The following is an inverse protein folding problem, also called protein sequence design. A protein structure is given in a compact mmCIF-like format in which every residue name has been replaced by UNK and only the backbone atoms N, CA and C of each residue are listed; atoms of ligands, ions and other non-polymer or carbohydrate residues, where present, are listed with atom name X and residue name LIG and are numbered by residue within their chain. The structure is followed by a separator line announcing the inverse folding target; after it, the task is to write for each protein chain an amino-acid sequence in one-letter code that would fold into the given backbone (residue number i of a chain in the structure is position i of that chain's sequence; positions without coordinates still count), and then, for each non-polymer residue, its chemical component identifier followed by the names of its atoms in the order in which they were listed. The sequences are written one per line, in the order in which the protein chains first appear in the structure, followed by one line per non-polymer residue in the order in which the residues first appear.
data_IF_556115729395
#
_entry.id   IF_556115729395
#
_cell.length_a   1.000
_cell.length_b   1.000
_cell.length_c   1.000
_cell.angle_alpha   90.00
_cell.angle_beta   90.00
_cell.angle_gamma   90.00
#
_symmetry.space_group_name_H-M   'P 1'
#
loop_
_entity.id
_entity.type
_entity.pdbx_description
1 polymer ?
#
# COMPACT_ATOMS: atom_id res chain seq x y z
N UNK A 1 -60.71 -37.53 -39.04
CA UNK A 1 -59.19 -37.80 -39.44
C UNK A 1 -58.40 -36.27 -38.67
N UNK A 2 -57.75 -36.69 -37.62
CA UNK A 2 -57.82 -35.43 -36.86
C UNK A 2 -56.29 -35.11 -36.76
N UNK A 3 -55.49 -34.37 -37.51
CA UNK A 3 -53.83 -34.15 -37.63
C UNK A 3 -53.42 -33.00 -36.56
N UNK A 4 -52.81 -33.62 -35.71
CA UNK A 4 -52.11 -33.36 -34.43
C UNK A 4 -50.86 -33.06 -35.05
N UNK A 5 -50.80 -31.06 -34.88
CA UNK A 5 -49.90 -30.85 -35.10
C UNK A 5 -48.76 -30.10 -33.96
N UNK A 6 -47.78 -31.02 -33.61
CA UNK A 6 -46.59 -31.13 -33.02
C UNK A 6 -45.78 -29.81 -32.84
N UNK A 7 -45.92 -28.63 -32.07
CA UNK A 7 -45.19 -27.34 -32.02
C UNK A 7 -44.00 -27.82 -31.30
N UNK A 8 -42.70 -27.78 -31.69
CA UNK A 8 -41.42 -28.10 -31.48
C UNK A 8 -40.72 -26.75 -30.93
N UNK A 9 -41.14 -26.74 -29.52
CA UNK A 9 -40.29 -25.39 -29.18
C UNK A 9 -39.06 -25.73 -28.67
N UNK A 10 -38.01 -24.88 -29.14
CA UNK A 10 -36.58 -25.01 -29.86
C UNK A 10 -36.34 -23.95 -28.56
N UNK A 11 -36.02 -24.47 -27.15
CA UNK A 11 -35.08 -23.80 -26.21
C UNK A 11 -33.94 -23.17 -26.39
N UNK A 12 -33.35 -21.77 -26.65
CA UNK A 12 -32.31 -21.58 -26.99
C UNK A 12 -31.88 -21.01 -25.85
N UNK A 13 -31.19 -21.75 -25.30
CA UNK A 13 -30.35 -21.44 -23.75
C UNK A 13 -29.33 -20.84 -24.30
N UNK A 14 -29.22 -19.52 -23.67
CA UNK A 14 -28.29 -18.35 -23.73
C UNK A 14 -27.29 -18.52 -22.35
N UNK A 15 -26.43 -19.08 -23.15
CA UNK A 15 -24.70 -19.39 -22.12
C UNK A 15 -24.53 -18.12 -21.75
N UNK A 16 -24.79 -17.36 -20.60
CA UNK A 16 -24.60 -16.43 -20.43
C UNK A 16 -22.81 -16.73 -20.21
N UNK A 17 -21.87 -16.26 -21.02
CA UNK A 17 -20.71 -16.21 -20.90
C UNK A 17 -20.13 -14.64 -19.93
N UNK A 18 -19.96 -15.04 -18.25
CA UNK A 18 -19.65 -14.69 -17.40
C UNK A 18 -18.12 -13.66 -18.06
N UNK A 19 -18.13 -12.71 -18.36
CA UNK A 19 -16.95 -12.24 -18.63
C UNK A 19 -15.97 -11.89 -17.21
N UNK A 20 -15.02 -12.09 -16.55
CA UNK A 20 -14.89 -11.88 -15.43
C UNK A 20 -14.67 -9.96 -15.93
N UNK A 21 -15.03 -9.47 -15.13
CA UNK A 21 -14.80 -7.73 -15.21
C UNK A 21 -13.34 -7.61 -14.78
N UNK A 22 -12.78 -6.46 -15.71
CA UNK A 22 -11.78 -6.05 -15.37
C UNK A 22 -11.45 -5.76 -14.06
N UNK A 23 -10.34 -5.43 -13.44
CA UNK A 23 -10.52 -4.84 -12.15
C UNK A 23 -10.53 -4.00 -12.21
N UNK A 24 -11.03 -2.89 -11.27
CA UNK A 24 -11.31 -1.76 -10.93
C UNK A 24 -10.25 -0.72 -11.25
N UNK A 25 -10.23 0.47 -11.88
CA UNK A 25 -9.02 1.56 -12.25
C UNK A 25 -8.15 1.44 -11.41
N UNK A 26 -8.21 2.03 -9.82
CA UNK A 26 -7.75 1.65 -8.54
C UNK A 26 -6.75 0.84 -8.46
N UNK A 27 -7.34 -0.65 -8.72
CA UNK A 27 -6.52 -1.79 -8.69
C UNK A 27 -5.35 -1.70 -9.52
N UNK A 28 -5.60 -1.85 -10.89
CA UNK A 28 -4.99 -1.62 -12.03
C UNK A 28 -3.88 -0.82 -12.05
N UNK A 29 -4.31 0.92 -11.58
CA UNK A 29 -3.25 1.33 -11.23
C UNK A 29 -1.89 1.05 -10.12
N UNK A 30 -3.17 0.87 -9.24
CA UNK A 30 -1.85 0.02 -8.05
C UNK A 30 -0.99 -1.16 -8.65
N UNK A 31 -1.24 -1.99 -9.47
CA UNK A 31 -0.96 -2.87 -10.13
C UNK A 31 0.17 -2.21 -10.70
N UNK A 32 -0.28 -1.83 -11.80
CA UNK A 32 1.26 -0.89 -12.58
C UNK A 32 2.04 -0.54 -11.41
N UNK A 33 1.86 0.13 -10.72
CA UNK A 33 2.77 0.93 -9.76
C UNK A 33 4.03 -0.28 -9.16
N UNK A 34 2.98 -1.39 -8.76
CA UNK A 34 3.90 -2.30 -8.44
C UNK A 34 4.85 -3.13 -9.41
N UNK A 35 4.32 -2.82 -10.78
CA UNK A 35 5.13 -3.07 -11.80
C UNK A 35 6.41 -2.44 -12.34
N UNK A 36 6.48 -1.13 -11.37
CA UNK A 36 7.15 0.28 -11.51
C UNK A 36 6.28 0.73 -13.00
N UNK A 37 5.55 0.32 -13.50
CA UNK A 37 4.69 0.62 -14.89
C UNK A 37 4.22 2.43 -14.32
N UNK A 38 5.09 3.51 -14.21
CA UNK A 38 4.15 4.40 -13.02
C UNK A 38 3.70 5.18 -14.00
N UNK A 39 3.86 5.17 -15.41
CA UNK A 39 3.35 5.99 -16.54
C UNK A 39 1.63 5.25 -16.68
N UNK A 40 1.63 4.03 -16.62
CA UNK A 40 0.28 3.64 -16.72
C UNK A 40 -0.52 3.73 -15.37
N UNK A 41 -0.06 3.15 -14.43
CA UNK A 41 -0.58 3.75 -13.00
C UNK A 41 -1.19 5.26 -13.00
N UNK A 42 -0.21 6.27 -13.56
CA UNK A 42 -1.29 7.48 -13.18
C UNK A 42 -2.31 7.50 -14.59
N UNK A 43 -2.40 6.88 -15.50
CA UNK A 43 -3.44 6.66 -16.19
C UNK A 43 -4.23 6.22 -15.74
N UNK A 44 -4.17 5.39 -14.72
CA UNK A 44 -5.45 4.70 -14.73
C UNK A 44 -6.17 5.45 -13.21
N UNK A 45 -5.58 6.11 -12.68
CA UNK A 45 -5.46 6.99 -11.71
C UNK A 45 -6.17 8.26 -12.04
N UNK A 46 -6.11 8.64 -12.92
CA UNK A 46 -6.74 9.94 -13.60
C UNK A 46 -7.77 9.62 -13.61
N UNK A 47 -7.83 8.48 -14.97
CA UNK A 47 -9.16 8.19 -15.26
C UNK A 47 -9.65 7.84 -13.94
N UNK A 48 -10.25 7.02 -13.24
CA UNK A 48 -10.72 6.98 -11.58
C UNK A 48 -11.08 8.18 -11.13
N UNK A 49 -10.29 9.13 -11.09
CA UNK A 49 -10.56 10.52 -10.71
C UNK A 49 -11.84 11.45 -11.52
N UNK A 50 -12.19 10.83 -12.87
CA UNK A 50 -12.31 11.52 -13.75
C UNK A 50 -13.94 11.03 -13.67
N UNK A 51 -13.93 9.41 -13.16
CA UNK A 51 -14.88 8.57 -13.26
C UNK A 51 -15.89 9.05 -11.61
N UNK A 52 -14.67 9.39 -10.79
CA UNK A 52 -15.53 9.33 -9.59
C UNK A 52 -14.61 10.78 -9.19
N UNK A 53 -14.77 11.80 -9.16
CA UNK A 53 -14.46 13.38 -8.90
C UNK A 53 -14.30 13.63 -7.30
N UNK A 54 -15.59 12.75 -6.47
CA UNK A 54 -15.66 12.52 -5.22
C UNK A 54 -14.81 12.09 -4.23
N UNK A 55 -14.03 11.00 -5.10
CA UNK A 55 -13.40 10.01 -3.87
C UNK A 55 -12.01 10.08 -3.79
N UNK A 56 -12.20 10.52 -2.64
CA UNK A 56 -10.42 11.16 -1.98
C UNK A 56 -9.29 9.51 -2.26
N UNK A 57 -10.12 8.48 -2.35
CA UNK A 57 -8.68 7.20 -3.24
C UNK A 57 -7.96 7.82 -4.58
N UNK A 58 -8.75 8.44 -5.32
CA UNK A 58 -8.20 9.08 -6.50
C UNK A 58 -6.96 9.52 -6.62
N UNK A 59 -6.95 11.04 -5.56
CA UNK A 59 -6.23 11.56 -5.71
C UNK A 59 -4.61 10.98 -4.61
N UNK A 60 -5.22 10.44 -3.68
CA UNK A 60 -4.06 9.85 -2.87
C UNK A 60 -3.35 8.76 -3.49
N UNK A 61 -4.00 8.20 -4.73
CA UNK A 61 -2.96 6.73 -5.40
C UNK A 61 -2.75 7.87 -6.37
N UNK A 62 -2.95 8.90 -6.92
CA UNK A 62 -1.77 9.51 -7.74
C UNK A 62 -0.65 10.39 -6.97
N UNK A 63 -0.89 10.90 -5.86
CA UNK A 63 0.54 11.21 -4.98
C UNK A 63 1.38 10.02 -4.74
N UNK A 64 0.74 8.29 -4.64
CA UNK A 64 0.85 7.22 -3.81
C UNK A 64 2.56 6.91 -5.50
N UNK A 65 1.36 7.04 -6.82
CA UNK A 65 2.62 6.74 -7.79
C UNK A 65 3.06 7.94 -8.38
N UNK A 66 3.32 9.05 -8.11
CA UNK A 66 4.13 10.23 -7.64
C UNK A 66 5.54 9.57 -7.06
N UNK A 67 4.88 9.63 -5.74
CA UNK A 67 5.48 9.29 -4.73
C UNK A 67 7.16 8.04 -4.92
N UNK A 68 6.45 6.50 -5.33
CA UNK A 68 6.93 5.62 -5.54
C UNK A 68 7.90 5.75 -6.73
N UNK A 69 7.15 6.48 -8.06
CA UNK A 69 8.16 6.78 -8.91
C UNK A 69 9.44 7.55 -8.57
N UNK A 70 9.28 8.71 -8.09
CA UNK A 70 10.42 9.56 -7.57
C UNK A 70 11.42 9.07 -6.08
N UNK A 71 10.96 7.62 -5.40
CA UNK A 71 11.63 6.65 -4.49
C UNK A 71 12.42 6.03 -5.81
N UNK A 72 11.83 5.28 -6.91
CA UNK A 72 12.41 4.16 -7.88
C UNK A 72 13.79 5.54 -8.41
N UNK A 73 13.37 6.55 -9.08
CA UNK A 73 14.29 7.67 -9.43
C UNK A 73 15.77 7.93 -8.48
N UNK A 74 15.04 7.65 -7.10
CA UNK A 74 16.50 7.94 -6.19
C UNK A 74 16.96 7.01 -5.38
N UNK A 75 16.62 5.52 -5.92
CA UNK A 75 16.97 4.35 -5.51
C UNK A 75 16.73 4.29 -4.32
N UNK A 76 15.77 4.89 -3.82
CA UNK A 76 15.21 4.64 -2.57
C UNK A 76 14.51 3.07 -2.07
N UNK A 77 14.12 2.36 -2.98
CA UNK A 77 13.54 1.19 -3.16
C UNK A 77 14.18 0.12 -3.07
N UNK A 78 15.60 0.14 -2.70
CA UNK A 78 16.52 -0.84 -2.74
C UNK A 78 16.40 -1.56 -0.76
N UNK A 79 16.08 -3.08 -0.79
CA UNK A 79 15.95 -3.47 0.36
C UNK A 79 17.11 -3.66 1.36
N UNK A 80 18.38 -3.49 1.19
CA UNK A 80 19.04 -3.15 2.08
C UNK A 80 19.35 -1.80 3.22
N UNK A 81 18.73 -1.06 2.77
CA UNK A 81 17.93 0.60 3.37
C UNK A 81 16.87 -0.18 4.27
N UNK A 82 16.42 -1.09 4.44
CA UNK A 82 15.59 -1.20 5.13
C UNK A 82 15.92 -2.64 6.39
N UNK A 83 16.59 -3.36 5.62
CA UNK A 83 17.49 -4.85 6.18
C UNK A 83 18.43 -4.42 7.23
N UNK A 84 19.13 -3.60 6.95
CA UNK A 84 20.16 -2.80 8.12
C UNK A 84 19.94 -1.39 8.34
N UNK A 85 20.23 -1.36 9.79
CA UNK A 85 19.05 -0.33 10.31
C UNK A 85 20.55 0.76 10.25
N UNK A 86 21.99 0.15 10.08
CA UNK A 86 23.26 1.08 10.41
C UNK A 86 22.96 1.95 8.58
N UNK A 87 22.44 1.38 7.74
CA UNK A 87 22.11 1.86 6.24
C UNK A 87 20.99 2.84 6.47
N UNK A 88 20.06 2.40 7.21
CA UNK A 88 18.79 3.60 6.85
C UNK A 88 19.12 4.67 7.98
N UNK A 89 20.15 4.78 9.13
CA UNK A 89 20.54 5.37 10.29
C UNK A 89 21.42 6.64 9.68
N UNK A 90 22.43 6.02 8.60
CA UNK A 90 23.55 6.73 7.97
C UNK A 90 23.08 7.27 6.82
N UNK A 91 21.60 6.53 6.05
CA UNK A 91 20.81 7.52 4.63
C UNK A 91 21.63 8.77 5.03
N UNK A 92 21.87 9.35 3.51
CA UNK A 92 22.04 10.69 2.80
C UNK A 92 20.05 11.54 2.96
N UNK A 93 20.21 12.59 3.46
CA UNK A 93 19.21 13.66 2.92
C UNK A 93 19.44 13.51 0.93
N UNK A 94 17.80 13.13 1.01
CA UNK A 94 17.94 13.31 -0.78
C UNK A 94 17.34 14.67 -1.48
N UNK A 95 17.14 14.70 -2.65
CA UNK A 95 17.27 16.09 -3.47
C UNK A 95 16.41 15.90 -4.01
N UNK A 96 14.47 15.59 -3.64
CA UNK A 96 13.92 15.32 -4.68
C UNK A 96 13.60 16.17 -5.79
N UNK A 97 12.88 15.92 -7.00
CA UNK A 97 12.66 16.60 -8.13
C UNK A 97 11.28 17.54 -7.44
N UNK A 98 11.56 18.78 -7.41
CA UNK A 98 10.48 19.82 -6.79
C UNK A 98 9.20 19.93 -7.74
N UNK A 99 9.33 19.76 -8.86
CA UNK A 99 8.11 19.68 -9.50
C UNK A 99 7.39 18.45 -9.24
N UNK A 100 7.92 17.03 -9.11
CA UNK A 100 7.39 15.71 -8.75
C UNK A 100 6.72 15.92 -7.49
N UNK A 101 7.46 16.93 -6.10
CA UNK A 101 7.29 16.95 -4.91
C UNK A 101 5.80 17.79 -5.02
N UNK A 102 5.88 19.29 -5.94
CA UNK A 102 4.56 19.83 -5.86
C UNK A 102 3.12 19.08 -6.37
N UNK A 103 3.91 18.33 -7.46
CA UNK A 103 2.75 16.98 -7.46
C UNK A 103 2.08 15.89 -6.45
N UNK A 104 2.83 15.78 -5.97
CA UNK A 104 2.71 15.04 -4.89
C UNK A 104 2.03 15.76 -3.79
N UNK A 105 2.24 17.00 -3.06
CA UNK A 105 1.44 18.11 -1.74
C UNK A 105 0.30 18.15 -2.69
N UNK A 106 0.37 18.18 -3.69
CA UNK A 106 -1.40 18.87 -4.67
C UNK A 106 -2.30 17.78 -4.60
N UNK A 107 -1.68 16.64 -5.17
CA UNK A 107 -2.48 15.36 -5.11
C UNK A 107 -3.04 15.33 -3.37
N UNK A 108 -1.92 14.98 -2.19
CA UNK A 108 -2.66 14.69 -0.97
C UNK A 108 -3.39 15.78 -0.64
N UNK A 109 -2.97 17.18 -0.59
CA UNK A 109 -3.98 18.51 -0.20
C UNK A 109 -5.68 17.82 -0.98
N UNK A 110 -5.60 17.34 -1.94
CA UNK A 110 -6.89 17.33 -2.71
C UNK A 110 -7.67 15.82 -2.36
N UNK A 111 -6.76 14.94 -1.60
CA UNK A 111 -7.46 14.13 -1.33
C UNK A 111 -7.96 14.28 0.41
N UNK A 112 -6.82 14.88 1.28
CA UNK A 112 -7.54 15.53 2.42
C UNK A 112 -8.28 16.16 2.30
N UNK A 113 -8.80 17.32 1.35
CA UNK A 113 -9.99 17.98 1.44
C UNK A 113 -11.42 16.93 0.86
N UNK A 114 -10.94 15.92 -0.29
CA UNK A 114 -12.63 15.19 -0.70
C UNK A 114 -12.77 14.28 0.94
N UNK A 115 -11.51 13.65 1.66
CA UNK A 115 -12.00 12.99 2.74
C UNK A 115 -12.73 13.44 3.76
N UNK A 116 -12.08 15.15 4.17
CA UNK A 116 -13.07 15.58 5.30
C UNK A 116 -14.55 15.97 4.77
N UNK A 117 -13.86 16.17 3.71
CA UNK A 117 -15.72 16.98 3.38
C UNK A 117 -16.69 15.23 3.33
N UNK A 118 -16.07 14.33 2.95
CA UNK A 118 -16.99 13.08 3.04
C UNK A 118 -17.18 12.75 4.49
N UNK A 119 -16.36 12.88 5.30
CA UNK A 119 -16.05 12.38 6.84
C UNK A 119 -17.35 14.00 7.70
N UNK A 120 -17.19 14.91 6.89
CA UNK A 120 -18.07 15.86 7.32
C UNK A 120 -19.56 15.38 6.88
N UNK A 121 -20.07 14.55 6.57
CA UNK A 121 -21.08 13.89 5.95
C UNK A 121 -21.80 12.70 6.54
N UNK A 122 -20.81 11.71 6.72
CA UNK A 122 -20.92 10.59 7.39
C UNK A 122 -19.28 10.40 8.03
N UNK A 123 -19.06 10.05 9.16
CA UNK A 123 -17.81 10.03 9.65
C UNK A 123 -17.24 9.00 10.06
N UNK A 124 -18.11 7.75 9.73
CA UNK A 124 -18.12 6.50 9.30
C UNK A 124 -17.55 6.10 7.75
N UNK A 125 -17.82 7.00 7.00
CA UNK A 125 -17.08 6.61 5.53
C UNK A 125 -15.56 6.35 5.46
N UNK A 126 -16.16 4.57 5.39
CA UNK A 126 -14.72 4.05 5.29
C UNK A 126 -13.53 4.23 4.00
N UNK A 127 -13.95 5.08 3.31
CA UNK A 127 -13.28 5.11 1.96
C UNK A 127 -12.69 6.29 2.14
N UNK A 128 -13.21 7.30 3.06
CA UNK A 128 -12.55 8.26 3.41
C UNK A 128 -11.27 8.26 4.39
N UNK A 129 -11.89 7.46 5.79
CA UNK A 129 -10.79 7.41 6.83
C UNK A 129 -9.43 6.61 5.74
N UNK A 130 -9.82 5.69 4.83
CA UNK A 130 -8.84 4.98 4.53
C UNK A 130 -7.73 6.02 3.64
N UNK A 131 -8.75 7.00 2.36
CA UNK A 131 -7.77 7.73 2.11
C UNK A 131 -6.96 8.56 3.03
N UNK A 132 -7.41 9.08 4.36
CA UNK A 132 -6.29 9.70 4.96
C UNK A 132 -5.40 8.86 5.44
N UNK A 133 -5.57 7.96 5.70
CA UNK A 133 -4.83 6.61 6.41
C UNK A 133 -3.38 6.54 5.36
N UNK A 134 -4.00 6.30 4.00
CA UNK A 134 -2.66 6.35 3.12
C UNK A 134 -2.36 7.72 2.91
N UNK A 135 -2.68 9.06 2.87
CA UNK A 135 -2.40 10.61 3.03
C UNK A 135 -1.35 10.33 3.94
N UNK A 136 -1.19 10.41 5.38
CA UNK A 136 -0.80 10.05 6.46
C UNK A 136 0.52 9.26 6.65
N UNK A 137 0.30 8.16 5.69
CA UNK A 137 1.01 7.01 5.52
C UNK A 137 2.89 7.59 4.26
N UNK A 138 2.00 7.85 3.39
CA UNK A 138 2.71 8.59 2.22
C UNK A 138 3.50 10.01 2.87
N UNK A 139 2.99 11.06 3.17
CA UNK A 139 4.23 12.11 4.04
C UNK A 139 4.82 11.83 5.26
N UNK A 140 4.30 10.31 5.69
CA UNK A 140 5.65 9.58 6.81
C UNK A 140 6.45 9.15 5.78
N UNK A 141 5.91 8.24 4.81
CA UNK A 141 7.11 7.74 3.74
C UNK A 141 7.90 9.18 3.19
N UNK A 142 7.59 9.89 2.79
CA UNK A 142 8.48 11.42 1.79
C UNK A 142 9.18 12.07 2.96
N UNK A 143 9.15 11.92 4.23
CA UNK A 143 9.61 12.80 5.37
C UNK A 143 10.71 11.98 6.14
N UNK A 144 10.59 10.63 6.12
CA UNK A 144 11.49 9.79 6.55
C UNK A 144 12.41 9.48 5.22
N UNK A 145 12.10 8.82 3.96
CA UNK A 145 12.95 8.22 3.22
C UNK A 145 13.58 9.58 2.13
N UNK A 146 12.83 10.69 1.60
CA UNK A 146 13.59 11.98 1.22
C UNK A 146 14.04 12.94 2.22
N UNK A 147 12.92 13.31 2.72
CA UNK A 147 13.71 14.49 3.37
C UNK A 147 14.17 14.38 4.85
N UNK A 148 14.52 12.98 5.63
CA UNK A 148 15.18 12.61 6.58
C UNK A 148 15.09 13.70 7.55
N UNK A 149 13.60 13.77 7.72
CA UNK A 149 12.73 13.88 9.10
C UNK A 149 11.78 13.63 10.08
N UNK A 150 13.08 12.72 10.58
CA UNK A 150 12.51 11.32 11.67
C UNK A 150 11.36 11.57 12.71
N UNK A 151 11.23 12.79 13.29
CA UNK A 151 10.14 13.19 13.76
C UNK A 151 8.96 13.61 13.28
N UNK A 152 9.01 14.27 12.36
CA UNK A 152 7.71 14.11 11.30
C UNK A 152 6.73 13.18 10.93
N UNK A 153 7.79 11.99 10.35
CA UNK A 153 7.97 10.87 9.83
C UNK A 153 6.69 10.27 10.91
N UNK A 154 7.47 10.39 11.92
CA UNK A 154 6.60 9.71 13.48
C UNK A 154 5.30 9.89 13.60
N UNK A 155 5.17 11.48 13.71
CA UNK A 155 3.83 12.19 14.10
C UNK A 155 2.83 11.77 12.99
N UNK A 156 3.00 11.49 11.77
CA UNK A 156 2.32 10.76 11.05
C UNK A 156 1.85 9.93 10.92
N UNK A 157 2.79 8.59 11.17
CA UNK A 157 2.77 7.31 11.28
C UNK A 157 1.68 7.26 12.48
N UNK A 158 1.78 7.82 13.87
CA UNK A 158 1.16 7.56 14.79
C UNK A 158 -0.16 8.50 14.30
N UNK A 159 -0.39 9.35 13.76
CA UNK A 159 -2.17 9.52 13.08
C UNK A 159 -2.07 8.87 12.14
N UNK A 160 -1.75 8.04 11.50
CA UNK A 160 -2.40 7.12 9.87
C UNK A 160 -2.72 6.13 10.84
N UNK A 161 -1.74 5.19 12.24
CA UNK A 161 -2.51 4.45 12.77
C UNK A 161 -3.86 4.74 13.53
N UNK A 162 -4.06 5.63 14.31
CA UNK A 162 -4.69 6.08 15.29
C UNK A 162 -6.07 6.17 14.30
N UNK A 163 -5.77 6.58 13.13
CA UNK A 163 -7.79 6.60 12.49
C UNK A 163 -7.76 4.84 11.85
N UNK A 164 -6.43 4.46 11.28
CA UNK A 164 -6.53 2.68 10.98
C UNK A 164 -7.15 1.96 11.72
N UNK A 165 -6.67 2.23 13.18
CA UNK A 165 -7.18 1.29 14.38
C UNK A 165 -9.17 1.94 14.48
N UNK A 166 -9.43 3.20 14.36
CA UNK A 166 -10.66 3.24 14.26
C UNK A 166 -11.64 2.71 13.19
N UNK A 167 -10.85 2.82 12.16
CA UNK A 167 -11.53 2.50 10.93
C UNK A 167 -11.72 0.66 10.66
N UNK A 168 -10.51 -0.06 11.78
CA UNK A 168 -10.71 -1.31 11.87
C UNK A 168 -11.51 -1.84 13.29
N UNK A 169 -11.68 -1.06 14.11
CA UNK A 169 -12.97 -0.86 15.18
C UNK A 169 -13.95 -1.44 14.50
N UNK A 170 -14.54 -0.66 13.55
CA UNK A 170 -15.39 -0.15 12.81
C UNK A 170 -15.87 -1.37 11.57
N UNK A 171 -14.76 -1.42 11.09
CA UNK A 171 -14.86 -2.79 9.94
C UNK A 171 -13.65 -3.43 9.93
N UNK A 172 -13.27 -4.73 10.62
CA UNK A 172 -12.76 -5.31 10.73
C UNK A 172 -11.97 -5.34 9.62
N UNK A 173 -12.77 -5.96 8.52
CA UNK A 173 -11.87 -6.74 7.44
C UNK A 173 -11.50 -5.60 6.18
N UNK A 174 -11.48 -4.38 6.75
CA UNK A 174 -10.56 -3.47 6.17
C UNK A 174 -9.23 -3.85 6.00
N UNK A 175 -8.85 -4.48 5.32
CA UNK A 175 -7.61 -5.26 5.37
C UNK A 175 -6.48 -4.92 5.37
N UNK A 176 -6.39 -3.72 4.22
CA UNK A 176 -5.53 -2.93 3.73
C UNK A 176 -4.93 -2.10 5.01
N UNK A 177 -6.13 -1.55 5.88
CA UNK A 177 -5.65 -0.42 6.69
C UNK A 177 -4.74 -1.52 8.09
N UNK A 178 -4.73 -2.94 7.96
CA UNK A 178 -3.54 -3.26 9.05
C UNK A 178 -2.54 -3.03 8.63
N UNK A 179 -2.33 -2.56 7.55
CA UNK A 179 -0.87 -2.01 7.37
C UNK A 179 -0.04 -1.08 8.25
N UNK A 180 -1.03 -0.12 8.11
CA UNK A 180 -0.43 1.32 8.98
C UNK A 180 -0.26 0.55 10.44
N UNK A 181 -1.03 -0.20 11.01
CA UNK A 181 -0.88 -0.61 12.20
C UNK A 181 0.45 -1.89 12.38
N UNK A 182 0.24 -2.47 11.32
CA UNK A 182 1.78 -3.17 11.22
C UNK A 182 2.65 -2.64 11.45
N UNK A 183 2.78 -2.08 10.12
CA UNK A 183 4.67 -1.18 10.16
C UNK A 183 4.98 -0.64 11.10
N UNK A 184 3.94 0.27 11.82
CA UNK A 184 4.56 0.98 13.05
C UNK A 184 4.66 0.13 14.38
N UNK A 185 4.00 -1.44 14.56
CA UNK A 185 4.57 -2.08 15.90
C UNK A 185 5.70 -2.59 15.34
N UNK A 186 5.96 -3.04 13.89
CA UNK A 186 7.17 -4.14 13.58
C UNK A 186 8.10 -2.95 13.82
N UNK A 187 8.07 -1.77 13.18
CA UNK A 187 9.50 -0.96 13.09
C UNK A 187 9.77 -0.67 14.55
N UNK A 188 8.80 -0.21 15.22
CA UNK A 188 9.11 -0.03 16.70
C UNK A 188 9.83 -0.83 17.62
N UNK A 189 8.87 -2.47 17.41
CA UNK A 189 8.98 -3.67 17.97
C UNK A 189 10.89 -4.05 17.95
N UNK A 190 11.42 -3.54 16.32
CA UNK A 190 12.72 -4.39 16.44
C UNK A 190 13.45 -3.23 17.05
N UNK A 191 13.45 -1.86 17.68
CA UNK A 191 14.21 -1.24 17.89
C UNK A 191 14.40 -2.13 19.52
N UNK A 192 16.25 -1.46 19.95
CA UNK A 192 16.50 -1.71 21.29
C UNK A 192 15.84 -1.28 22.29
N UNK A 193 15.91 -2.12 23.52
CA UNK A 193 14.68 -2.58 24.59
C UNK A 193 14.61 -0.97 25.15
N UNK A 194 15.59 -0.09 25.16
CA UNK A 194 15.88 1.63 26.29
C UNK A 194 15.13 2.35 25.36
N UNK A 195 14.73 2.05 24.19
CA UNK A 195 14.43 2.94 23.01
C UNK A 195 13.11 2.69 23.15
N UNK A 196 12.45 1.32 22.86
CA UNK A 196 11.11 0.85 23.24
C UNK A 196 10.56 0.97 24.39
N UNK A 197 11.12 1.39 25.25
CA UNK A 197 10.42 1.67 26.62
C UNK A 197 10.59 3.18 26.48
N UNK A 198 10.88 3.88 25.55
CA UNK A 198 10.94 5.38 25.62
C UNK A 198 9.71 6.03 24.65
N UNK A 199 9.59 4.96 23.73
CA UNK A 199 8.65 5.35 22.51
C UNK A 199 7.04 4.59 23.69
N UNK A 200 7.52 3.35 23.87
CA UNK A 200 5.87 3.37 25.03
C UNK A 200 5.55 4.24 25.59
N UNK A 201 6.54 5.06 26.85
CA UNK A 201 6.06 6.33 27.68
C UNK A 201 5.44 7.39 26.17
N UNK A 202 5.78 7.71 25.20
CA UNK A 202 5.02 8.39 24.19
C UNK A 202 3.77 7.83 23.39
N UNK A 203 3.43 6.83 23.97
CA UNK A 203 2.41 5.86 23.71
C UNK A 203 2.50 5.34 22.01
N UNK A 204 3.55 5.04 21.81
CA UNK A 204 3.96 3.88 20.86
C UNK A 204 3.64 2.38 20.84
N UNK A 205 2.93 1.73 20.44
CA UNK A 205 2.91 0.30 19.98
C UNK A 205 4.41 -0.36 19.72
N UNK A 206 5.28 -1.05 20.11
CA UNK A 206 6.08 -1.91 20.07
C UNK A 206 6.29 -3.36 20.09
N UNK A 207 5.15 -3.58 19.29
CA UNK A 207 4.95 -5.08 19.35
C UNK A 207 5.24 -6.36 18.06
N UNK A 208 6.70 -6.70 17.91
CA UNK A 208 6.73 -7.11 16.80
C UNK A 208 5.98 -8.27 16.29
N UNK A 209 5.35 -9.17 16.84
CA UNK A 209 4.52 -10.41 16.42
C UNK A 209 3.58 -9.72 16.18
N UNK A 210 2.73 -8.80 16.99
CA UNK A 210 1.53 -7.82 16.52
C UNK A 210 1.85 -7.64 14.82
N UNK A 211 3.24 -6.57 15.06
CA UNK A 211 3.13 -6.01 13.69
C UNK A 211 3.10 -6.97 12.38
N UNK A 212 4.04 -7.84 12.81
CA UNK A 212 4.16 -9.44 11.59
C UNK A 212 2.69 -9.80 11.08
N UNK A 213 1.66 -10.34 12.57
CA UNK A 213 0.33 -10.64 12.23
C UNK A 213 -0.45 -9.48 11.23
N UNK A 214 -0.25 -8.19 11.61
CA UNK A 214 -1.17 -7.61 10.66
C UNK A 214 -0.60 -7.15 9.31
N UNK A 215 0.87 -7.58 9.08
CA UNK A 215 0.92 -7.36 8.11
C UNK A 215 0.67 -8.91 7.16
N UNK A 216 0.46 -9.66 7.93
CA UNK A 216 -0.09 -10.79 7.34
C UNK A 216 -1.32 -10.62 6.63
N UNK A 217 -2.25 -10.20 7.54
CA UNK A 217 -3.72 -9.95 6.74
C UNK A 217 -3.27 -9.31 5.83
N UNK A 218 -2.99 -8.17 6.33
CA UNK A 218 -2.98 -7.49 4.54
C UNK A 218 -2.15 -8.05 3.77
N UNK A 219 -0.88 -8.84 3.74
CA UNK A 219 -0.97 -9.59 2.48
C UNK A 219 -1.21 -10.88 1.86
N UNK A 220 -2.56 -11.49 2.71
CA UNK A 220 -3.01 -12.29 2.48
C UNK A 220 -4.70 -11.84 2.07
N UNK A 221 -5.01 -10.70 2.60
CA UNK A 221 -6.73 -10.36 2.29
C UNK A 221 -6.66 -9.04 2.27
N UNK A 222 -5.69 -8.23 1.87
CA UNK A 222 -5.46 -7.22 1.63
C UNK A 222 -5.53 -6.62 -0.23
N UNK A 223 -6.11 -5.39 -0.88
CA UNK A 223 -6.65 -5.70 -1.89
C UNK A 223 -5.16 -4.82 -2.55
N UNK A 224 -5.20 -3.43 -2.34
CA UNK A 224 -4.38 -2.56 -2.89
C UNK A 224 -3.25 -2.83 -2.59
N UNK A 225 -2.73 -2.83 -1.07
CA UNK A 225 -1.58 -2.63 -0.11
C UNK A 225 -0.86 -4.69 0.01
N UNK A 226 -1.77 -5.24 -0.50
CA UNK A 226 -1.03 -6.44 -0.40
C UNK A 226 0.34 -6.90 -1.08
N UNK A 227 0.63 -6.53 -1.94
CA UNK A 227 2.15 -6.43 -2.65
C UNK A 227 2.94 -5.80 -1.79
N UNK A 228 2.72 -4.37 -1.14
CA UNK A 228 3.92 -4.08 -0.46
C UNK A 228 3.41 -4.74 0.78
N UNK A 229 2.71 -5.06 1.55
CA UNK A 229 2.83 -5.63 3.05
C UNK A 229 3.52 -7.11 2.50
N UNK A 230 3.60 -7.76 1.68
CA UNK A 230 4.91 -9.01 1.24
C UNK A 230 6.00 -7.97 1.43
N UNK A 231 6.13 -7.01 0.29
CA UNK A 231 7.71 -6.50 0.44
C UNK A 231 7.91 -6.61 2.17
N UNK A 232 7.17 -5.55 2.95
CA UNK A 232 7.34 -5.77 4.36
C UNK A 232 7.90 -6.96 5.20
N UNK A 233 7.04 -7.79 4.78
CA UNK A 233 7.28 -8.92 5.30
C UNK A 233 8.87 -9.63 5.44
N UNK A 234 8.95 -9.76 3.26
CA UNK A 234 10.14 -10.24 3.23
C UNK A 234 10.96 -9.32 3.85
N UNK A 235 11.45 -8.10 3.92
CA UNK A 235 12.51 -7.53 4.74
C UNK A 235 12.31 -7.79 6.22
N UNK A 236 11.13 -8.27 6.86
CA UNK A 236 11.40 -8.74 8.37
C UNK A 236 11.71 -10.42 7.86
N UNK A 237 11.82 -10.90 7.38
CA UNK A 237 12.19 -12.34 7.43
C UNK A 237 13.48 -12.23 7.24
N UNK A 238 14.40 -11.20 5.91
CA UNK A 238 16.01 -11.09 6.04
C UNK A 238 16.44 -10.52 7.56
N UNK A 239 16.21 -9.94 8.09
CA UNK A 239 16.32 -9.37 9.08
C UNK A 239 16.51 -10.45 9.80
N UNK A 240 15.39 -11.39 10.53
CA UNK A 240 15.28 -12.61 11.14
C UNK A 240 16.08 -13.73 10.56
N UNK A 241 16.49 -13.81 9.36
CA UNK A 241 17.70 -14.52 9.15
C UNK A 241 16.83 -15.96 8.12
N UNK A 242 15.60 -15.86 7.92
CA UNK A 242 14.50 -16.44 7.67
C UNK A 242 14.40 -16.67 6.18
N UNK A 243 15.87 -17.08 5.22
CA UNK A 243 15.55 -16.54 3.91
C UNK A 243 15.22 -17.28 3.15
N UNK A 244 14.39 -18.39 3.16
CA UNK A 244 13.78 -19.03 2.85
C UNK A 244 12.25 -18.72 2.96
N UNK A 245 11.53 -17.90 3.75
CA UNK A 245 10.66 -17.16 3.98
C UNK A 245 10.37 -15.93 2.94
N UNK A 246 11.76 -15.10 2.96
CA UNK A 246 11.79 -13.99 2.44
C UNK A 246 11.63 -14.73 0.77
N UNK A 247 12.24 -15.97 0.37
CA UNK A 247 12.69 -15.93 -1.13
C UNK A 247 11.33 -16.56 -1.52
N UNK A 248 10.44 -17.19 -0.49
CA UNK A 248 9.14 -17.53 -1.31
C UNK A 248 7.89 -16.13 -1.32
N UNK A 249 8.35 -15.10 -0.58
CA UNK A 249 7.55 -13.53 -1.00
C UNK A 249 8.02 -13.30 -1.85
N UNK A 250 9.56 -12.95 -2.25
CA UNK A 250 9.69 -12.76 -3.67
C UNK A 250 9.92 -12.75 -4.61
N UNK A 251 9.44 -14.62 -4.62
CA UNK A 251 9.58 -15.26 -6.18
C UNK A 251 7.93 -14.83 -6.09
N UNK A 252 6.70 -15.19 -5.79
CA UNK A 252 5.74 -15.04 -5.74
C UNK A 252 5.11 -13.01 -6.19
N UNK A 253 6.57 -12.26 -5.43
CA UNK A 253 6.06 -10.76 -6.40
C UNK A 253 6.68 -10.73 -7.26
N UNK A 254 8.13 -11.16 -7.37
CA UNK A 254 8.46 -11.40 -9.14
C UNK A 254 7.37 -11.96 -10.54
N UNK A 255 6.79 -13.01 -9.81
CA UNK A 255 5.81 -13.66 -10.57
C UNK A 255 4.73 -12.77 -10.83
N UNK A 256 4.46 -11.99 -10.15
CA UNK A 256 3.09 -10.93 -9.84
C UNK A 256 3.33 -9.97 -11.08
N UNK A 257 4.39 -9.52 -10.86
CA UNK A 257 5.26 -8.00 -11.45
C UNK A 257 6.54 -8.26 -12.13
N UNK A 258 6.19 -9.41 -13.21
CA UNK A 258 7.37 -9.66 -13.75
C UNK A 258 8.50 -8.15 -14.27
N UNK A 259 8.02 -7.22 -14.46
CA UNK A 259 8.41 -6.27 -14.89
C UNK A 259 9.62 -5.39 -13.84
N UNK A 260 9.14 -5.84 -12.53
CA UNK A 260 9.71 -5.51 -11.69
C UNK A 260 11.08 -6.05 -11.65
N UNK A 261 12.33 -5.15 -12.00
CA UNK A 261 13.84 -5.34 -11.73
C UNK A 261 14.19 -5.47 -10.33
N UNK A 262 13.63 -4.64 -9.48
CA UNK A 262 13.97 -4.99 -8.10
C UNK A 262 13.94 -6.08 -7.29
N UNK A 263 12.76 -6.76 -7.51
CA UNK A 263 12.37 -8.08 -7.25
C UNK A 263 13.38 -9.47 -7.69
N UNK A 264 13.44 -9.42 -9.05
CA UNK A 264 14.54 -10.07 -9.89
C UNK A 264 15.79 -9.73 -9.09
N UNK A 265 16.39 -9.10 -8.94
CA UNK A 265 17.26 -8.51 -8.06
C UNK A 265 17.50 -9.02 -6.69
N UNK A 266 16.44 -9.00 -6.00
CA UNK A 266 16.62 -9.17 -4.70
C UNK A 266 16.46 -10.91 -4.62
N UNK A 267 15.81 -11.43 -5.66
CA UNK A 267 16.16 -12.97 -5.43
C UNK A 267 17.42 -13.31 -5.49
N UNK A 268 18.08 -12.58 -6.57
CA UNK A 268 19.60 -13.05 -6.83
C UNK A 268 20.65 -12.37 -6.22
N UNK A 269 20.00 -11.86 -5.06
CA UNK A 269 21.12 -11.80 -4.04
C UNK A 269 21.05 -12.28 -2.33
N UNK A 270 19.51 -12.84 -2.24
CA UNK A 270 19.20 -13.75 -1.07
C UNK A 270 19.02 -14.79 -1.49
N UNK A 271 18.92 -15.51 -2.49
CA UNK A 271 17.73 -16.61 -3.07
C UNK A 271 19.13 -17.84 -3.91
N UNK A 272 19.69 -18.37 -3.14
CA UNK A 272 20.55 -19.31 -3.53
C UNK A 272 20.13 -21.14 -3.45
#
# INVERSE_FOLDING_TARGET
MRRLIFFIVIVVSFASVAHASDPPLIEQGFRDMYDLNFSMAQQHFSQFEVQQPANPLGPVSEAAGYLFGEFARLGVLETQLFVDDNSFEDRKKLVPDPAVKQKIDTALNKADQLADAALGRNPTDATAQFAKVLSLGLRSDYAALIEKRDLAALSYTKQGRTLAEQLLKERPTAYDAYLAVGVENYLSGIKPAPVRWFLQMGGVQTDKAQGIHDLTLTAEHGNLLAPFARVMLAVADLRDKNTGGACTLLHGLATEFPHNQLYHRELGLHCH
#
